data_IF_676136905967
#
_entry.id   IF_676136905967
#
_cell.length_a   1.000
_cell.length_b   1.000
_cell.length_c   1.000
_cell.angle_alpha   90.00
_cell.angle_beta   90.00
_cell.angle_gamma   90.00
#
_symmetry.space_group_name_H-M   'P 1'
#
loop_
_entity.id
_entity.type
_entity.pdbx_description
1 polymer ?
#
# COMPACT_ATOMS: atom_id res chain seq x y z
N UNK A 1 11.40 -16.79 -4.36
CA UNK A 1 9.83 -15.53 -4.22
C UNK A 1 9.38 -15.19 -5.76
N UNK A 2 10.72 -14.80 -6.93
CA UNK A 2 10.04 -14.24 -8.16
C UNK A 2 9.86 -12.74 -8.16
N UNK A 3 9.27 -12.62 -9.40
CA UNK A 3 8.91 -11.05 -9.75
C UNK A 3 7.72 -10.67 -8.93
N UNK A 4 6.59 -12.17 -8.73
CA UNK A 4 5.09 -11.38 -8.17
C UNK A 4 5.58 -11.52 -6.74
N UNK A 5 6.00 -12.03 -5.78
CA UNK A 5 5.99 -11.92 -4.90
C UNK A 5 6.79 -10.51 -3.67
N UNK A 6 5.96 -9.65 -3.32
CA UNK A 6 6.32 -8.35 -2.50
C UNK A 6 6.06 -7.07 -3.57
N UNK A 7 5.93 -7.72 -4.73
CA UNK A 7 5.67 -6.74 -5.99
C UNK A 7 4.35 -5.63 -5.84
N UNK A 8 3.65 -6.29 -4.94
CA UNK A 8 2.00 -5.76 -4.91
C UNK A 8 2.44 -4.21 -4.20
N UNK A 9 3.24 -4.04 -3.07
CA UNK A 9 3.69 -3.50 -1.86
C UNK A 9 4.63 -2.32 -2.68
N UNK A 10 5.79 -2.75 -3.32
CA UNK A 10 6.26 -1.77 -4.68
C UNK A 10 5.69 -1.07 -5.55
N UNK A 11 4.95 -1.57 -6.18
CA UNK A 11 3.36 -1.05 -7.04
C UNK A 11 3.15 0.19 -6.28
N UNK A 12 2.49 -0.74 -5.15
CA UNK A 12 1.77 0.48 -4.14
C UNK A 12 2.26 1.35 -4.33
N UNK A 13 3.69 1.41 -3.67
CA UNK A 13 4.39 2.56 -3.04
C UNK A 13 4.77 3.62 -4.26
N UNK A 14 5.23 2.91 -5.68
CA UNK A 14 5.59 3.77 -6.19
C UNK A 14 4.35 4.93 -7.03
N UNK A 15 2.98 4.12 -6.96
CA UNK A 15 1.54 5.01 -7.46
C UNK A 15 1.57 6.01 -6.14
N UNK A 16 1.86 5.75 -4.94
CA UNK A 16 1.65 6.76 -4.04
C UNK A 16 2.54 7.81 -4.03
N UNK A 17 3.51 7.36 -4.06
CA UNK A 17 5.00 9.10 -5.09
C UNK A 17 4.38 9.43 -6.04
N UNK A 18 4.28 9.37 -7.18
CA UNK A 18 3.24 10.15 -8.06
C UNK A 18 2.31 10.92 -7.50
N UNK A 19 1.39 10.56 -6.88
CA UNK A 19 0.68 10.98 -5.96
C UNK A 19 0.92 11.98 -5.60
N UNK A 20 2.09 12.14 -4.36
CA UNK A 20 2.96 12.42 -3.77
C UNK A 20 3.52 13.39 -4.43
N UNK A 21 3.85 13.37 -5.45
CA UNK A 21 4.89 14.52 -6.15
C UNK A 21 4.17 15.64 -6.85
N UNK A 22 2.94 14.78 -7.23
CA UNK A 22 1.21 15.98 -7.93
C UNK A 22 0.95 17.12 -6.88
N UNK A 23 1.08 16.73 -5.87
CA UNK A 23 0.46 17.53 -4.75
C UNK A 23 2.06 18.02 -4.02
N UNK A 24 3.11 18.29 -4.45
CA UNK A 24 4.64 18.83 -4.24
C UNK A 24 4.26 19.97 -5.04
N UNK A 25 3.87 19.49 -5.96
CA UNK A 25 3.23 20.54 -7.56
C UNK A 25 2.41 21.92 -7.10
N UNK A 26 1.40 21.25 -6.34
CA UNK A 26 0.08 22.53 -5.79
C UNK A 26 -0.66 21.97 -6.39
N UNK A 27 -0.60 20.49 -6.65
CA UNK A 27 -2.31 19.75 -6.76
C UNK A 27 -3.06 19.06 -5.74
N UNK A 28 -4.46 18.75 -6.13
CA UNK A 28 -5.34 18.83 -4.73
C UNK A 28 -5.29 17.57 -5.17
N UNK A 29 -5.66 16.62 -4.27
CA UNK A 29 -5.39 15.36 -2.99
C UNK A 29 -6.31 14.35 -3.92
N UNK A 30 -7.65 14.75 -4.03
CA UNK A 30 -8.59 13.91 -4.74
C UNK A 30 -8.70 14.36 -6.86
N UNK A 31 -7.81 15.13 -6.99
CA UNK A 31 -7.76 14.87 -8.59
C UNK A 31 -6.66 14.51 -8.46
N UNK A 32 -5.37 14.48 -7.67
CA UNK A 32 -3.95 13.79 -8.12
C UNK A 32 -4.45 12.71 -7.82
N UNK A 33 -4.92 11.85 -7.22
CA UNK A 33 -5.42 10.20 -6.56
C UNK A 33 -6.21 9.75 -7.67
N UNK A 34 -7.29 10.69 -8.14
CA UNK A 34 -8.18 9.80 -9.56
C UNK A 34 -7.38 10.10 -10.81
N UNK A 35 -6.63 10.89 -11.17
CA UNK A 35 -5.20 11.06 -11.88
C UNK A 35 -4.59 9.69 -12.29
N UNK A 36 -3.96 9.48 -10.86
CA UNK A 36 -2.99 8.51 -10.99
C UNK A 36 -3.77 6.99 -11.06
N UNK A 37 -5.16 6.40 -10.51
CA UNK A 37 -5.51 5.73 -10.49
C UNK A 37 -6.23 5.50 -11.89
N UNK A 38 -6.71 6.48 -12.82
CA UNK A 38 -6.82 6.41 -14.18
C UNK A 38 -5.94 6.15 -15.16
N UNK A 39 -4.37 6.79 -14.91
CA UNK A 39 -3.31 6.21 -15.37
C UNK A 39 -3.14 4.96 -15.43
N UNK A 40 -2.69 4.48 -13.92
CA UNK A 40 -2.41 2.66 -13.37
C UNK A 40 -3.71 1.93 -14.05
N UNK A 41 -5.05 2.55 -14.40
CA UNK A 41 -5.89 1.48 -15.18
C UNK A 41 -5.71 1.31 -16.51
N UNK A 42 -5.14 2.23 -17.31
CA UNK A 42 -4.66 2.33 -18.72
C UNK A 42 -3.48 1.41 -18.76
N UNK A 43 -2.90 1.80 -18.12
CA UNK A 43 -0.97 1.01 -18.69
C UNK A 43 -1.25 0.08 -18.00
N UNK A 44 -1.45 -0.06 -16.67
CA UNK A 44 -1.42 -0.81 -15.79
C UNK A 44 -2.42 -2.03 -15.34
N UNK A 45 -3.28 -1.87 -15.88
CA UNK A 45 -4.46 -2.79 -15.83
C UNK A 45 -5.89 -2.48 -14.43
N UNK A 46 -6.49 -3.35 -14.79
CA UNK A 46 -7.44 -3.14 -13.68
C UNK A 46 -7.28 -2.59 -12.32
N UNK A 47 -6.50 -3.21 -11.68
CA UNK A 47 -6.62 -3.99 -10.12
C UNK A 47 -5.44 -2.99 -9.71
N UNK A 48 -5.58 -2.16 -8.65
CA UNK A 48 -4.83 -1.09 -7.72
C UNK A 48 -3.95 -2.20 -6.80
N UNK A 49 -2.49 -2.14 -7.18
CA UNK A 49 -1.91 -2.35 -6.08
C UNK A 49 -2.18 -1.71 -4.57
N UNK A 50 -1.85 -3.04 -3.31
CA UNK A 50 -2.35 -2.75 -2.01
C UNK A 50 -3.75 -2.67 -1.77
N UNK A 51 -4.86 -2.84 -2.62
CA UNK A 51 -5.99 -2.87 -1.86
C UNK A 51 -6.82 -4.14 -2.92
N UNK A 52 -7.71 -4.19 -1.97
CA UNK A 52 -8.60 -5.83 -1.92
C UNK A 52 -7.80 -6.52 -1.36
N UNK A 53 -8.60 -7.84 -1.17
CA UNK A 53 -8.32 -9.35 -1.11
C UNK A 53 -9.32 -10.50 -1.39
N UNK A 54 -7.82 -11.67 -1.33
CA UNK A 54 -8.99 -12.41 -2.18
C UNK A 54 -9.70 -12.92 -0.96
N UNK A 55 -9.00 -13.34 0.04
CA UNK A 55 -9.76 -13.92 1.09
C UNK A 55 -10.35 -13.03 2.48
N UNK A 56 -9.71 -12.10 2.98
CA UNK A 56 -10.29 -10.75 3.71
C UNK A 56 -11.07 -9.68 3.40
N UNK A 57 -12.61 -10.22 3.36
CA UNK A 57 -13.92 -9.20 2.99
C UNK A 57 -14.68 -9.17 4.16
N UNK A 58 -15.42 -7.85 4.23
CA UNK A 58 -15.03 -6.48 4.01
C UNK A 58 -13.46 -5.84 3.70
N UNK A 59 -12.79 -6.37 4.85
CA UNK A 59 -11.78 -5.46 5.27
C UNK A 59 -10.22 -6.49 5.63
N UNK A 60 -9.15 -5.92 5.18
CA UNK A 60 -8.12 -6.37 6.02
C UNK A 60 -7.78 -6.37 7.68
N UNK A 61 -7.89 -6.98 8.66
CA UNK A 61 -7.87 -6.94 10.15
C UNK A 61 -6.64 -6.37 10.56
N UNK A 62 -5.49 -6.10 9.00
CA UNK A 62 -4.00 -5.46 9.81
C UNK A 62 -4.21 -4.30 9.43
N UNK A 63 -4.84 -3.94 8.47
CA UNK A 63 -4.63 -2.74 7.79
C UNK A 63 -4.89 -1.36 8.53
N UNK A 64 -6.04 -1.33 9.45
CA UNK A 64 -6.77 -0.65 10.46
C UNK A 64 -5.39 -0.35 11.71
N UNK A 65 -5.07 -1.57 12.26
CA UNK A 65 -3.94 -1.52 13.12
C UNK A 65 -3.03 -0.37 12.45
N UNK A 66 -2.41 -0.78 11.02
CA UNK A 66 -1.32 -0.11 10.97
C UNK A 66 -1.38 1.48 10.90
N UNK A 67 -2.30 1.44 10.15
CA UNK A 67 -3.15 2.63 10.29
C UNK A 67 -2.96 3.40 11.22
N UNK A 68 -3.75 2.97 12.23
CA UNK A 68 -3.69 3.70 13.61
C UNK A 68 -2.33 4.19 14.22
N UNK A 69 -1.31 2.96 14.01
CA UNK A 69 0.30 3.28 14.29
C UNK A 69 0.61 4.71 13.46
N UNK A 70 0.67 4.99 12.08
CA UNK A 70 0.60 5.76 11.48
C UNK A 70 0.01 6.74 12.05
N UNK A 71 -1.08 6.90 12.24
CA UNK A 71 -1.97 8.02 12.50
C UNK A 71 -0.93 8.42 14.00
N UNK A 72 -0.99 8.02 15.11
CA UNK A 72 -0.64 8.02 15.92
C UNK A 72 1.01 8.73 16.11
N UNK A 73 1.65 8.10 15.06
CA UNK A 73 3.19 8.69 14.84
C UNK A 73 2.83 9.69 13.91
N UNK A 74 2.05 10.42 13.27
CA UNK A 74 1.84 11.40 12.55
C UNK A 74 1.48 12.66 13.79
N UNK A 75 0.52 12.27 14.83
CA UNK A 75 0.32 13.11 15.64
C UNK A 75 1.36 13.30 16.54
N UNK A 76 2.12 12.71 17.15
CA UNK A 76 3.54 13.05 17.49
C UNK A 76 4.61 13.68 16.86
N UNK A 77 4.51 13.80 15.39
CA UNK A 77 5.64 14.63 13.97
C UNK A 77 6.32 13.80 14.40
N UNK A 78 6.20 12.01 14.32
CA UNK A 78 7.35 11.70 13.96
C UNK A 78 7.57 11.32 12.46
N UNK A 79 6.36 11.71 11.44
CA UNK A 79 6.34 11.20 10.43
C UNK A 79 4.83 11.98 9.77
N UNK A 80 5.02 12.06 8.49
CA UNK A 80 4.58 13.46 7.86
C UNK A 80 2.32 13.13 7.58
N UNK A 81 2.61 12.18 7.52
CA UNK A 81 1.01 11.55 7.33
C UNK A 81 0.36 11.33 6.19
N UNK A 82 1.40 11.87 5.03
CA UNK A 82 1.23 12.44 3.66
C UNK A 82 0.32 10.83 2.81
N UNK A 83 1.75 10.00 2.91
CA UNK A 83 0.89 8.75 2.57
C UNK A 83 0.47 8.16 3.12
N UNK A 84 -0.42 7.94 4.35
CA UNK A 84 -1.96 7.92 4.93
C UNK A 84 -2.50 8.66 4.04
N UNK A 85 -2.64 9.85 4.53
CA UNK A 85 -3.94 10.13 3.98
C UNK A 85 -3.67 10.13 2.31
N UNK A 86 -3.00 9.67 0.88
CA UNK A 86 -2.69 9.76 -0.36
C UNK A 86 -3.69 8.17 -0.33
N UNK A 87 -3.05 7.42 0.75
CA UNK A 87 -3.59 5.78 1.21
C UNK A 87 -5.60 5.63 1.26
N UNK A 88 -5.46 6.34 2.23
CA UNK A 88 -6.91 6.51 2.27
C UNK A 88 -8.11 7.28 1.28
N UNK A 89 -7.63 8.32 0.67
CA UNK A 89 -8.04 8.59 -0.14
C UNK A 89 -8.48 7.46 -1.38
N UNK A 90 -7.07 6.80 -1.81
CA UNK A 90 -7.29 5.83 -2.77
C UNK A 90 -8.17 4.95 -2.41
N UNK A 91 -8.23 4.95 -1.46
CA UNK A 91 -9.52 3.41 -0.80
C UNK A 91 -10.89 4.30 -0.64
N UNK A 92 -11.20 5.40 -0.13
CA UNK A 92 -12.44 6.35 -0.52
C UNK A 92 -12.84 5.61 -1.91
N UNK A 93 -11.59 6.64 -2.68
CA UNK A 93 -12.27 6.30 -4.26
C UNK A 93 -12.58 4.95 -5.00
N UNK A 94 -11.82 4.22 -4.43
CA UNK A 94 -12.02 2.79 -5.31
C UNK A 94 -13.21 1.84 -4.61
N UNK A 95 -13.45 2.84 -2.96
CA UNK A 95 -15.01 1.88 -2.77
C UNK A 95 -16.34 2.86 -3.42
N UNK A 96 -16.21 4.33 -3.78
CA UNK A 96 -17.24 4.66 -4.26
C UNK A 96 -17.68 3.88 -5.70
N UNK A 97 -16.81 3.37 -6.51
CA UNK A 97 -17.55 2.43 -7.59
C UNK A 97 -17.70 1.15 -7.06
N UNK A 98 -18.10 0.47 -6.31
CA UNK A 98 -18.39 -0.82 -6.17
C UNK A 98 -18.90 -0.71 -4.73
N UNK A 99 -20.15 -1.69 -4.95
CA UNK A 99 -21.10 -1.57 -3.93
C UNK A 99 -20.71 -2.57 -2.47
N UNK A 100 -19.35 -3.40 -3.07
CA UNK A 100 -18.97 -4.54 -2.32
C UNK A 100 -17.67 -3.62 -1.37
N UNK A 101 -17.24 -2.03 -1.26
CA UNK A 101 -15.75 -1.81 -1.37
C UNK A 101 -14.85 -2.31 -1.07
N UNK A 102 -13.56 -1.58 -1.67
CA UNK A 102 -12.72 -2.13 -1.83
C UNK A 102 -11.35 -1.54 -0.51
N UNK A 103 -11.46 -2.23 0.53
CA UNK A 103 -10.39 -1.74 1.43
C UNK A 103 -8.60 -2.24 1.30
N UNK A 104 -8.26 -1.42 1.49
CA UNK A 104 -6.70 -1.07 1.88
C UNK A 104 -6.32 -2.78 2.60
N UNK A 105 -5.47 -3.29 1.79
CA UNK A 105 -5.01 -4.41 2.15
C UNK A 105 -3.27 -4.39 3.15
N UNK A 106 -2.70 -5.18 3.36
CA UNK A 106 -1.63 -5.35 4.31
C UNK A 106 -0.30 -5.00 3.20
N UNK A 107 -0.18 -5.18 2.15
CA UNK A 107 0.71 -4.37 1.27
C UNK A 107 -0.02 -2.98 0.96
N UNK A 108 -1.35 -2.25 1.18
CA UNK A 108 -1.28 -1.36 0.98
C UNK A 108 -1.03 -0.55 1.67
N UNK A 109 -1.05 -1.17 3.36
CA UNK A 109 -0.89 -0.10 4.69
C UNK A 109 0.80 -0.35 5.04
N UNK A 110 1.33 -1.43 4.50
CA UNK A 110 2.99 -1.26 4.53
C UNK A 110 3.74 -0.46 3.26
N UNK A 111 3.46 -0.47 2.33
CA UNK A 111 3.26 0.75 1.70
C UNK A 111 3.48 2.03 1.87
N UNK A 112 2.11 2.40 2.98
CA UNK A 112 2.10 3.99 3.65
C UNK A 112 2.94 3.75 4.43
N UNK A 113 3.13 2.75 5.30
CA UNK A 113 4.71 2.90 6.11
C UNK A 113 6.17 3.32 5.74
N UNK A 114 6.57 2.52 4.51
CA UNK A 114 7.62 2.92 4.34
C UNK A 114 7.53 4.14 3.23
N UNK A 115 6.58 4.44 2.68
CA UNK A 115 6.62 6.32 2.10
C UNK A 115 6.78 6.68 2.71
N UNK A 116 5.87 6.58 4.66
CA UNK A 116 6.19 7.79 5.78
C UNK A 116 7.64 7.84 5.98
N UNK A 117 8.03 6.52 6.18
CA UNK A 117 10.06 6.01 6.66
C UNK A 117 10.30 6.93 6.02
N UNK A 118 10.26 7.08 4.55
CA UNK A 118 11.21 7.26 3.45
C UNK A 118 11.56 6.31 2.37
N UNK A 119 11.21 5.22 2.66
CA UNK A 119 12.12 4.06 2.13
C UNK A 119 11.66 4.34 0.40
N UNK A 120 12.47 3.63 -0.62
CA UNK A 120 12.46 3.70 -1.93
C UNK A 120 12.02 2.68 -2.15
N UNK A 121 10.60 2.61 -3.42
CA UNK A 121 9.68 1.14 -3.83
C UNK A 121 10.77 -0.03 -3.59
N UNK A 122 11.39 -0.19 -4.02
CA UNK A 122 12.22 -1.20 -3.95
C UNK A 122 12.90 -2.31 -3.14
N UNK A 123 13.27 -1.35 -1.45
CA UNK A 123 13.55 -1.24 -0.71
C UNK A 123 12.04 -2.24 0.30
N UNK A 124 11.09 -1.27 -0.10
CA UNK A 124 9.97 -1.61 0.14
C UNK A 124 9.48 -3.41 0.08
N UNK A 125 9.78 -3.51 -1.25
CA UNK A 125 9.40 -4.77 -1.63
C UNK A 125 10.73 -5.86 -0.90
N UNK A 126 12.19 -5.39 -0.86
CA UNK A 126 13.24 -6.00 0.20
C UNK A 126 12.70 -6.07 1.33
N UNK A 127 12.41 -5.49 2.52
CA UNK A 127 11.79 -5.18 3.52
C UNK A 127 10.49 -6.39 3.60
N UNK A 128 9.63 -6.01 2.84
CA UNK A 128 8.66 -7.43 2.72
C UNK A 128 9.00 -9.27 2.52
N UNK A 129 10.34 -9.44 1.94
CA UNK A 129 10.76 -10.53 1.53
C UNK A 129 11.57 -10.83 2.48
N UNK A 130 11.91 -9.65 3.46
CA UNK A 130 13.03 -10.08 4.60
C UNK A 130 11.95 -10.07 5.72
N UNK A 131 10.96 -9.29 5.97
CA UNK A 131 9.89 -10.31 6.57
C UNK A 131 9.52 -11.64 6.96
N UNK A 132 9.61 -12.17 5.33
CA UNK A 132 8.76 -13.49 5.31
C UNK A 132 9.90 -14.40 5.25
N UNK A 133 11.51 -14.56 5.11
CA UNK A 133 12.37 -15.32 5.10
C UNK A 133 12.27 -16.38 6.14
N UNK A 134 11.97 -15.61 7.18
CA UNK A 134 11.88 -16.59 8.91
C UNK A 134 10.91 -17.43 8.86
N UNK A 135 9.70 -17.31 7.92
CA UNK A 135 8.33 -17.99 7.98
C UNK A 135 8.56 -18.81 6.88
N UNK A 136 9.19 -18.78 5.93
CA UNK A 136 9.44 -19.67 4.73
C UNK A 136 10.97 -20.69 5.17
N UNK A 137 11.65 -19.68 5.95
CA UNK A 137 12.81 -21.11 6.46
C UNK A 137 12.30 -22.56 7.27
N UNK A 138 11.50 -21.69 8.17
CA UNK A 138 10.82 -22.80 8.96
C UNK A 138 9.93 -23.78 8.33
N UNK A 139 9.01 -23.27 7.31
CA UNK A 139 8.52 -24.10 7.22
C UNK A 139 9.13 -25.04 6.05
N UNK A 140 10.01 -24.53 5.51
CA UNK A 140 11.14 -25.73 3.83
C UNK A 140 11.62 -26.57 5.29
N UNK A 141 12.11 -26.02 6.18
CA UNK A 141 12.45 -26.77 7.40
C UNK A 141 11.33 -28.42 7.71
N UNK A 142 10.39 -27.71 8.20
CA UNK A 142 8.99 -28.60 8.26
C UNK A 142 9.18 -29.73 7.50
N UNK A 143 9.14 -29.42 5.95
CA UNK A 143 8.40 -30.04 4.71
C UNK A 143 9.79 -31.44 4.69
N UNK A 144 11.07 -30.95 4.95
CA UNK A 144 12.32 -32.20 4.96
C UNK A 144 12.18 -32.94 6.17
N UNK A 145 11.46 -32.79 7.08
CA UNK A 145 11.59 -33.22 8.19
C UNK A 145 10.08 -34.34 8.59
#
# INVERSE_FOLDING_TARGET
>A
LGDVHGGAGEKCLEMMQKVKELLDQGGRLEESVSEEIANHRQTKGKYIPGFGHRFHKPEDPRAPRLMKLVSDAAGEKLVSGNFMRIGLEIQKQLSQRKSTGIAMNIDGATAVIFGELGFAPPMARGLFCLSRSVGILAHAWEQKN
#
